data_IF_164834454558
#
_entry.id   IF_164834454558
#
_cell.length_a   1.000
_cell.length_b   1.000
_cell.length_c   1.000
_cell.angle_alpha   90.00
_cell.angle_beta   90.00
_cell.angle_gamma   90.00
#
_symmetry.space_group_name_H-M   'P 1'
#
loop_
_entity.id
_entity.type
_entity.pdbx_description
1 polymer ?
#
# COMPACT_ATOMS: atom_id res chain seq x y z
N UNK A 1 10.98 6.80 -6.88
CA UNK A 1 12.30 6.40 -6.76
C UNK A 1 12.94 6.93 -8.35
N UNK A 2 12.13 6.46 -9.36
CA UNK A 2 12.49 6.34 -10.92
C UNK A 2 13.27 7.97 -10.84
N UNK A 3 11.59 8.57 -10.85
CA UNK A 3 11.62 9.88 -11.40
C UNK A 3 13.34 10.98 -10.25
N UNK A 4 13.18 10.82 -8.84
CA UNK A 4 14.01 10.65 -8.06
C UNK A 4 15.80 10.48 -8.54
N UNK A 5 15.60 9.44 -9.12
CA UNK A 5 17.26 9.43 -9.96
C UNK A 5 17.40 10.45 -10.89
N UNK A 6 16.56 10.49 -11.73
CA UNK A 6 16.61 11.19 -13.13
C UNK A 6 16.67 12.27 -12.49
N UNK A 7 16.13 13.09 -11.18
CA UNK A 7 15.91 14.89 -10.81
C UNK A 7 17.88 15.08 -10.37
N UNK A 8 18.44 13.46 -9.90
CA UNK A 8 19.79 13.44 -8.91
C UNK A 8 20.96 13.51 -10.63
N UNK A 9 20.49 13.70 -11.77
CA UNK A 9 21.20 13.96 -12.74
C UNK A 9 21.81 12.21 -13.21
N UNK A 10 20.95 11.59 -13.13
CA UNK A 10 21.21 9.90 -13.44
C UNK A 10 20.66 9.94 -15.39
N UNK A 11 20.87 9.37 -16.25
CA UNK A 11 20.20 9.77 -17.93
C UNK A 11 19.51 8.79 -17.69
N UNK A 12 18.06 9.07 -18.24
CA UNK A 12 16.99 8.08 -18.07
C UNK A 12 17.03 6.74 -18.98
N UNK A 13 17.81 6.61 -19.78
CA UNK A 13 18.79 5.48 -20.46
C UNK A 13 19.30 4.93 -19.82
N UNK A 14 20.09 5.37 -18.74
CA UNK A 14 20.75 4.27 -17.30
C UNK A 14 19.65 3.77 -16.42
N UNK A 15 19.44 4.68 -16.13
CA UNK A 15 17.66 4.33 -14.98
C UNK A 15 17.05 3.21 -15.75
N UNK A 16 16.95 3.21 -16.97
CA UNK A 16 15.69 2.30 -17.91
C UNK A 16 16.43 0.81 -18.11
N UNK A 17 17.36 0.85 -18.04
CA UNK A 17 18.45 -0.15 -18.72
C UNK A 17 19.24 -1.01 -17.09
N UNK A 18 19.34 -0.27 -15.93
CA UNK A 18 19.90 -0.92 -15.00
C UNK A 18 18.96 -1.26 -13.87
N UNK A 19 17.95 -0.43 -13.99
CA UNK A 19 16.76 -0.50 -13.14
C UNK A 19 15.96 -2.36 -13.58
N UNK A 20 16.01 -3.13 -12.49
CA UNK A 20 15.27 -3.78 -12.75
C UNK A 20 13.79 -4.50 -12.06
N UNK A 21 13.74 -4.19 -10.54
CA UNK A 21 12.44 -3.71 -9.56
C UNK A 21 12.74 -2.55 -9.09
N UNK A 22 11.66 -2.14 -8.62
CA UNK A 22 11.64 -0.70 -7.50
C UNK A 22 10.48 -1.48 -6.21
N UNK A 23 11.12 -1.67 -5.31
CA UNK A 23 10.18 -1.74 -4.24
C UNK A 23 10.54 -0.89 -3.21
N UNK A 24 8.68 -0.49 -2.68
CA UNK A 24 8.57 0.67 -1.85
C UNK A 24 7.78 -0.36 -0.44
N UNK A 25 7.78 0.50 0.49
CA UNK A 25 7.63 -0.36 1.77
C UNK A 25 7.39 0.36 2.47
N UNK A 26 6.12 0.57 3.78
CA UNK A 26 5.83 1.14 4.77
C UNK A 26 5.43 0.24 5.67
N UNK A 27 5.22 0.73 7.12
CA UNK A 27 5.28 -0.37 8.02
C UNK A 27 3.97 0.08 8.94
N UNK A 28 2.82 -0.92 9.06
CA UNK A 28 1.54 -0.59 9.51
C UNK A 28 1.85 -1.50 10.90
N UNK A 29 1.38 -0.85 12.27
CA UNK A 29 0.91 -1.87 13.20
C UNK A 29 0.12 -2.18 13.06
N UNK A 30 0.30 -3.88 13.71
CA UNK A 30 -0.16 -4.93 13.76
C UNK A 30 -1.50 -4.89 14.94
N UNK A 31 -3.06 -5.50 14.74
CA UNK A 31 -3.69 -5.67 15.46
C UNK A 31 -3.27 -7.02 16.37
N UNK A 32 -3.53 -6.20 17.74
CA UNK A 32 -2.99 -7.17 18.62
C UNK A 32 -4.23 -8.47 18.64
N UNK A 33 -3.66 -9.86 18.90
CA UNK A 33 -4.46 -10.81 18.56
C UNK A 33 -5.39 -11.09 20.13
N UNK A 34 -4.94 -10.57 21.03
CA UNK A 34 -5.49 -10.63 22.20
C UNK A 34 -6.78 -9.98 22.56
N UNK A 35 -6.93 -8.99 21.97
CA UNK A 35 -8.26 -8.03 22.39
C UNK A 35 -8.53 -7.79 20.78
N UNK A 36 -8.32 -8.42 19.34
CA UNK A 36 -8.84 -8.20 18.17
C UNK A 36 -10.42 -8.71 18.75
N UNK A 37 -11.03 -7.90 17.75
CA UNK A 37 -12.79 -8.14 17.01
C UNK A 37 -13.13 -7.42 16.32
N UNK A 38 -14.05 -7.37 15.66
CA UNK A 38 -15.20 -6.95 14.25
C UNK A 38 -14.89 -5.28 14.94
N UNK A 39 -14.89 -4.82 14.18
CA UNK A 39 -15.02 -3.70 13.67
C UNK A 39 -15.96 -2.84 12.72
N UNK A 40 -17.01 -2.16 12.90
CA UNK A 40 -18.13 -1.37 12.19
C UNK A 40 -17.13 0.36 11.56
N UNK A 41 -17.28 0.74 10.55
CA UNK A 41 -16.60 1.35 10.13
C UNK A 41 -17.82 2.65 9.43
N UNK A 42 -18.07 3.62 8.97
CA UNK A 42 -19.00 4.49 8.57
C UNK A 42 -18.38 4.73 7.17
N UNK A 43 -19.94 4.77 6.16
CA UNK A 43 -19.65 4.82 4.46
C UNK A 43 -18.14 5.95 4.35
N UNK A 44 -18.25 6.64 5.06
CA UNK A 44 -17.33 7.89 4.38
C UNK A 44 -15.65 7.38 4.80
N UNK A 45 -15.43 6.83 5.86
CA UNK A 45 -14.17 6.12 6.33
C UNK A 45 -13.74 5.03 5.16
N UNK A 46 -14.61 4.10 5.19
CA UNK A 46 -14.85 3.02 4.03
C UNK A 46 -14.37 3.52 2.43
N UNK A 47 -14.66 4.59 2.25
CA UNK A 47 -14.80 5.53 1.09
C UNK A 47 -13.27 6.16 1.06
N UNK A 48 -12.71 6.68 1.96
CA UNK A 48 -11.39 6.82 2.03
C UNK A 48 -10.29 5.87 1.69
N UNK A 49 -10.32 4.88 1.63
CA UNK A 49 -9.70 3.88 1.45
C UNK A 49 -10.13 3.02 -0.71
N UNK A 50 -10.88 3.77 -1.17
CA UNK A 50 -11.33 3.98 -2.33
C UNK A 50 -12.45 2.61 -2.68
N UNK A 51 -13.05 2.03 -1.19
CA UNK A 51 -14.02 0.91 -1.29
C UNK A 51 -15.42 1.65 -1.65
N UNK A 52 -16.47 1.00 -2.15
CA UNK A 52 -17.78 1.36 -2.74
C UNK A 52 -18.11 0.59 -0.81
N UNK A 53 -19.30 1.22 -0.33
CA UNK A 53 -20.43 0.99 0.73
C UNK A 53 -20.39 -0.79 0.27
N UNK A 54 -20.87 -1.30 -0.62
CA UNK A 54 -21.14 -2.94 -0.94
C UNK A 54 -19.80 -3.49 -0.67
N UNK A 55 -18.80 -3.24 -1.23
CA UNK A 55 -17.20 -4.14 -0.37
C UNK A 55 -16.90 -3.71 0.65
N UNK A 56 -17.01 -2.17 1.36
CA UNK A 56 -17.19 -2.39 2.04
C UNK A 56 -17.73 -3.09 3.75
N UNK A 57 -18.59 -3.38 3.22
CA UNK A 57 -19.88 -4.18 4.24
C UNK A 57 -19.55 -5.47 3.98
N UNK A 58 -18.37 -5.97 3.07
CA UNK A 58 -18.40 -8.15 2.82
C UNK A 58 -16.72 -7.59 3.26
N UNK A 59 -15.98 -6.60 3.92
CA UNK A 59 -14.63 -6.70 4.56
C UNK A 59 -14.78 -7.04 5.64
N UNK A 60 -14.17 -7.90 6.23
CA UNK A 60 -14.35 -8.18 7.83
C UNK A 60 -13.38 -7.47 8.51
N UNK A 61 -13.52 -6.17 8.67
CA UNK A 61 -12.66 -5.02 9.53
C UNK A 61 -12.31 -5.83 11.31
N UNK A 62 -11.33 -5.42 11.44
CA UNK A 62 -10.93 -6.19 12.84
C UNK A 62 -9.67 -4.81 13.35
N UNK A 63 -10.32 -4.53 14.84
CA UNK A 63 -9.87 -3.59 15.88
C UNK A 63 -9.65 -4.25 17.07
N UNK A 64 -8.33 -3.88 17.67
CA UNK A 64 -8.18 -4.01 18.88
C UNK A 64 -8.62 -3.46 20.07
N UNK A 65 -9.56 -3.89 20.96
CA UNK A 65 -10.21 -3.36 21.96
C UNK A 65 -9.21 -2.43 23.01
N UNK A 66 -8.14 -3.12 22.97
CA UNK A 66 -6.69 -2.62 24.22
C UNK A 66 -7.12 -3.74 25.38
N UNK A 67 -5.99 -4.30 25.78
CA UNK A 67 -5.33 -4.90 26.71
C UNK A 67 -4.37 -5.18 27.11
N UNK A 68 -4.07 -6.09 28.62
CA UNK A 68 -2.74 -5.88 29.02
C UNK A 68 -1.56 -6.51 28.18
N UNK A 69 -1.58 -7.35 27.03
CA UNK A 69 -0.83 -7.47 26.30
C UNK A 69 -0.39 -6.11 24.70
N UNK A 70 -1.23 -5.36 24.89
CA UNK A 70 -0.88 -4.46 23.76
C UNK A 70 -0.90 -3.06 24.72
N UNK A 71 -0.72 -2.76 26.23
CA UNK A 71 -0.99 -1.92 27.09
C UNK A 71 -1.81 -1.11 26.59
N UNK A 72 -3.18 -1.47 26.15
CA UNK A 72 -4.53 -0.89 25.60
C UNK A 72 -4.89 -0.31 24.42
N UNK A 73 -3.32 -0.14 23.69
CA UNK A 73 -3.30 0.49 22.57
C UNK A 73 -3.97 -0.24 21.71
N UNK A 74 -4.74 -1.35 21.68
CA UNK A 74 -5.06 -2.20 20.49
C UNK A 74 -4.19 -2.82 19.52
N UNK A 75 -2.59 -2.08 19.53
CA UNK A 75 -1.72 -3.16 18.32
C UNK A 75 -0.84 -3.78 19.28
N UNK A 76 -0.64 -4.76 18.68
CA UNK A 76 0.95 -5.18 18.72
C UNK A 76 1.89 -5.82 17.65
N UNK A 77 3.33 -4.87 17.93
CA UNK A 77 4.03 -5.93 16.25
C UNK A 77 3.55 -5.07 15.25
N UNK A 78 4.36 -4.67 13.81
CA UNK A 78 4.18 -4.36 13.00
C UNK A 78 4.40 -5.34 11.74
N UNK A 79 3.85 -5.24 10.51
CA UNK A 79 3.51 -5.38 9.33
C UNK A 79 4.13 -4.93 8.07
N UNK A 80 4.60 -5.70 6.93
CA UNK A 80 4.97 -4.41 5.85
C UNK A 80 4.10 -3.98 5.07
N UNK A 81 3.72 -3.35 4.60
CA UNK A 81 2.98 -3.36 3.30
C UNK A 81 3.91 -2.97 2.06
N UNK A 82 4.14 -3.62 0.93
CA UNK A 82 4.83 -3.52 0.03
C UNK A 82 3.99 -3.42 -1.26
N UNK A 83 4.87 -2.49 -2.31
CA UNK A 83 4.46 -2.34 -3.46
C UNK A 83 5.77 -2.43 -4.29
N UNK A 84 5.41 -3.46 -5.30
CA UNK A 84 6.88 -3.94 -5.90
C UNK A 84 6.74 -3.94 -7.73
N UNK A 85 7.39 -2.99 -7.98
CA UNK A 85 7.10 -3.23 -9.70
C UNK A 85 8.21 -3.77 -10.36
N UNK A 86 7.99 -4.24 -11.48
CA UNK A 86 9.40 -5.24 -12.08
C UNK A 86 9.66 -4.33 -13.27
N UNK A 87 10.31 -4.08 -13.87
CA UNK A 87 10.68 -3.07 -14.69
C UNK A 87 10.67 -4.04 -16.36
N UNK A 88 9.37 -4.14 -16.83
CA UNK A 88 8.90 -4.60 -18.15
C UNK A 88 9.58 -3.60 -19.24
N UNK A 89 9.50 -4.33 -20.14
CA UNK A 89 10.02 -3.23 -21.44
C UNK A 89 8.78 -2.53 -22.08
N UNK A 90 7.72 -2.32 -21.74
CA UNK A 90 6.51 -0.98 -22.27
C UNK A 90 7.19 0.06 -20.77
N UNK A 91 7.35 0.01 -19.56
CA UNK A 91 7.75 0.63 -18.48
C UNK A 91 8.97 0.89 -18.95
N UNK A 92 10.32 0.46 -19.15
CA UNK A 92 11.20 0.84 -19.76
C UNK A 92 11.38 2.07 -20.72
N UNK A 93 10.51 1.48 -21.93
CA UNK A 93 9.80 2.71 -22.62
C UNK A 93 9.35 3.78 -22.08
N UNK A 94 8.48 3.64 -20.92
CA UNK A 94 7.98 5.03 -20.74
C UNK A 94 8.81 5.73 -19.88
N UNK A 95 9.99 5.39 -19.11
CA UNK A 95 11.10 6.20 -18.74
C UNK A 95 11.63 6.77 -19.44
N UNK A 96 12.21 6.31 -20.73
CA UNK A 96 12.57 7.19 -21.80
C UNK A 96 11.95 7.93 -22.72
N UNK A 97 10.79 7.63 -22.25
CA UNK A 97 9.99 9.15 -22.86
C UNK A 97 10.03 10.35 -21.89
N UNK A 98 10.37 9.76 -20.82
CA UNK A 98 9.86 10.96 -19.70
C UNK A 98 8.23 11.09 -19.28
N UNK A 99 7.81 9.75 -19.34
CA UNK A 99 6.07 9.91 -19.08
C UNK A 99 6.37 10.24 -17.31
N UNK A 100 5.32 10.62 -17.04
CA UNK A 100 4.62 11.40 -15.87
C UNK A 100 4.57 9.75 -14.48
N UNK A 101 5.50 10.14 -13.64
CA UNK A 101 4.86 9.23 -12.38
C UNK A 101 3.42 8.39 -12.27
N UNK A 102 2.48 9.35 -12.55
CA UNK A 102 1.03 8.74 -12.39
C UNK A 102 0.62 7.52 -13.87
N UNK A 103 1.63 8.06 -14.64
CA UNK A 103 1.41 7.40 -15.82
C UNK A 103 2.29 5.75 -15.93
N UNK A 104 3.52 5.71 -15.54
CA UNK A 104 4.07 4.76 -14.85
C UNK A 104 3.25 4.08 -13.75
N UNK A 105 2.62 4.52 -12.82
CA UNK A 105 1.77 3.81 -11.97
C UNK A 105 0.91 2.90 -12.97
N UNK A 106 -0.18 3.60 -13.20
CA UNK A 106 -1.11 3.41 -14.44
C UNK A 106 -0.52 1.98 -15.05
N UNK A 107 0.41 1.84 -15.88
CA UNK A 107 0.92 0.87 -16.72
C UNK A 107 1.33 0.14 -15.74
N UNK A 108 2.06 0.25 -14.72
CA UNK A 108 2.27 -1.11 -14.10
C UNK A 108 0.97 -1.68 -12.99
N UNK A 109 0.29 -0.84 -12.94
CA UNK A 109 -0.73 -1.54 -11.94
C UNK A 109 -1.85 -2.29 -13.35
N UNK A 110 -1.56 -1.92 -14.77
CA UNK A 110 -2.12 -2.43 -15.72
C UNK A 110 -1.87 -3.99 -16.28
N UNK A 111 -0.28 -3.77 -16.13
CA UNK A 111 0.17 -5.22 -15.79
C UNK A 111 0.84 -6.12 -14.50
N UNK A 112 -0.70 -5.97 -13.76
CA UNK A 112 -0.38 -6.43 -12.38
C UNK A 112 0.10 -6.29 -11.22
N UNK A 113 0.84 -5.06 -11.31
CA UNK A 113 1.35 -4.40 -9.69
C UNK A 113 -0.16 -3.96 -8.72
N UNK A 114 0.33 -4.72 -7.90
CA UNK A 114 -0.85 -3.91 -6.26
C UNK A 114 0.41 -2.76 -5.87
N UNK A 115 -0.91 -1.80 -5.48
CA UNK A 115 -0.17 -0.75 -5.04
C UNK A 115 0.25 -1.12 -3.44
N UNK A 116 0.50 -0.15 -3.15
CA UNK A 116 0.67 -0.13 -1.25
C UNK A 116 -0.78 -0.20 -0.48
N UNK A 117 -1.80 0.79 -0.74
CA UNK A 117 -3.06 0.67 -0.76
C UNK A 117 -3.70 -0.75 -0.58
N UNK A 118 -3.68 -1.45 -1.82
CA UNK A 118 -4.26 -2.83 -2.48
C UNK A 118 -3.46 -4.00 -1.44
N UNK A 119 -2.32 -3.61 -1.04
CA UNK A 119 -1.45 -4.46 -0.36
C UNK A 119 -1.94 -4.00 1.20
N UNK A 120 -2.51 -3.12 1.42
CA UNK A 120 -2.94 -2.91 3.09
C UNK A 120 -4.50 -3.45 2.98
N UNK A 121 -5.20 -3.30 1.92
CA UNK A 121 -6.80 -4.11 1.60
C UNK A 121 -6.38 -5.95 2.31
N UNK A 122 -5.25 -6.21 1.55
CA UNK A 122 -5.67 -7.44 1.64
C UNK A 122 -5.17 -7.41 3.03
N UNK A 123 -4.44 -6.99 3.59
CA UNK A 123 -4.05 -7.36 5.15
C UNK A 123 -5.36 -6.48 6.31
N UNK A 124 -6.24 -6.25 6.16
CA UNK A 124 -7.46 -5.46 6.29
C UNK A 124 -7.99 -6.73 6.38
N UNK A 125 -8.37 -7.18 5.44
CA UNK A 125 -9.40 -8.54 4.87
C UNK A 125 -8.99 -9.89 5.76
N UNK A 126 -7.65 -10.12 5.91
CA UNK A 126 -6.69 -11.04 7.10
C UNK A 126 -6.90 -10.53 8.27
N UNK A 127 -7.66 -9.60 8.68
CA UNK A 127 -7.29 -9.19 9.94
C UNK A 127 -5.75 -8.59 10.44
N UNK A 128 -4.88 -8.64 9.97
CA UNK A 128 -3.56 -8.21 10.46
C UNK A 128 -3.30 -6.92 10.58
N UNK A 129 -4.51 -5.80 9.99
CA UNK A 129 -4.22 -4.27 10.51
C UNK A 129 -5.74 -3.59 10.20
N UNK A 130 -5.63 -2.45 10.67
CA UNK A 130 -6.81 -1.29 10.61
C UNK A 130 -6.74 -0.76 9.27
N UNK A 131 -7.82 -0.52 9.39
CA UNK A 131 -8.45 1.10 8.11
C UNK A 131 -7.54 2.14 8.55
N UNK A 132 -7.48 2.25 9.11
CA UNK A 132 -7.07 3.68 10.19
C UNK A 132 -5.61 3.44 9.80
N UNK A 133 -4.49 2.47 10.25
CA UNK A 133 -3.43 2.51 9.86
C UNK A 133 -3.05 2.66 8.31
N UNK A 134 -3.67 1.58 7.41
CA UNK A 134 -3.63 1.80 5.68
C UNK A 134 -3.23 3.27 5.43
N UNK A 135 -4.88 3.82 5.48
CA UNK A 135 -4.88 5.08 5.25
C UNK A 135 -3.82 5.86 5.29
N UNK A 136 -3.24 6.49 6.66
CA UNK A 136 -2.06 6.82 7.47
C UNK A 136 -0.95 6.74 6.43
N UNK A 137 -0.72 5.34 6.06
CA UNK A 137 0.92 4.57 5.70
C UNK A 137 0.33 5.16 4.04
N UNK A 138 -0.52 5.06 3.73
CA UNK A 138 -0.64 5.23 2.00
C UNK A 138 -1.30 6.15 1.76
N UNK A 139 -1.89 7.67 2.24
CA UNK A 139 -2.17 8.70 1.96
C UNK A 139 -0.91 9.60 1.38
N UNK A 140 -0.98 10.00 0.04
CA UNK A 140 0.06 10.50 -0.73
C UNK A 140 0.96 12.05 -0.28
#
# INVERSE_FOLDING_TARGET
>A
TITRMIDMGIEPFNVASAVNLVVAQRLVRRVCRECSAPATYKPEEIKSLGLTPEQGKKMPFMKGTGCDTCSGTGYKGRAGLYEVMAMSPELRRMVLRGASVADIQAMAVKEGMLTLRMDGLKKIERGVTTLEEVVKETAA
#
